data_IF_123261916571
#
_entry.id   IF_123261916571
#
_cell.length_a   1.000
_cell.length_b   1.000
_cell.length_c   1.000
_cell.angle_alpha   90.00
_cell.angle_beta   90.00
_cell.angle_gamma   90.00
#
_symmetry.space_group_name_H-M   'P 1'
#
loop_
_entity.id
_entity.type
_entity.pdbx_description
1 polymer ?
#
# COMPACT_ATOMS: atom_id res chain seq x y z
N UNK A 1 10.87 -1.12 20.77
CA UNK A 1 10.38 -2.22 20.19
C UNK A 1 10.98 -3.24 19.01
N UNK A 2 10.50 -4.15 19.38
CA UNK A 2 11.19 -5.49 18.59
C UNK A 2 11.58 -4.76 16.92
N UNK A 3 12.34 -5.76 16.54
CA UNK A 3 13.21 -5.50 15.26
C UNK A 3 11.98 -5.47 14.10
N UNK A 4 10.94 -6.43 14.26
CA UNK A 4 10.26 -6.59 13.01
C UNK A 4 9.32 -5.12 13.36
N UNK A 5 8.95 -3.98 14.35
CA UNK A 5 8.27 -3.12 14.33
C UNK A 5 9.05 -1.90 13.79
N UNK A 6 10.20 -2.17 14.12
CA UNK A 6 10.96 -1.06 13.17
C UNK A 6 11.46 -1.22 12.08
N UNK A 7 11.28 -2.33 11.99
CA UNK A 7 11.06 -2.73 9.98
C UNK A 7 10.32 -2.80 9.59
N UNK A 8 8.94 -2.80 9.71
CA UNK A 8 7.37 -2.25 9.70
C UNK A 8 7.69 -0.59 9.53
N UNK A 9 7.74 -0.06 10.93
CA UNK A 9 7.92 1.23 10.74
C UNK A 9 8.59 1.96 9.23
N UNK A 10 10.12 1.44 9.17
CA UNK A 10 10.75 1.78 8.58
C UNK A 10 10.28 2.14 7.04
N UNK A 11 9.26 0.13 6.65
CA UNK A 11 9.03 0.06 5.26
C UNK A 11 7.76 1.47 5.21
N UNK A 12 7.14 1.79 6.43
CA UNK A 12 5.83 2.54 5.96
C UNK A 12 6.66 3.98 6.08
N UNK A 13 7.71 4.70 6.34
CA UNK A 13 8.10 5.91 6.43
C UNK A 13 8.65 5.86 4.97
N UNK A 14 8.92 4.55 4.36
CA UNK A 14 9.64 4.34 3.17
C UNK A 14 8.69 4.68 1.78
N UNK A 15 7.78 4.19 2.37
CA UNK A 15 6.57 4.13 1.21
C UNK A 15 5.48 5.40 1.03
N UNK A 16 5.71 6.09 2.06
CA UNK A 16 5.59 7.64 2.60
C UNK A 16 6.22 8.32 1.52
N UNK A 17 7.67 8.41 1.98
CA UNK A 17 8.43 9.37 1.15
C UNK A 17 8.45 8.93 -0.68
N UNK A 18 8.48 7.35 -1.07
CA UNK A 18 8.49 7.46 -2.60
C UNK A 18 7.02 8.10 -2.80
N UNK A 19 5.89 8.10 -1.78
CA UNK A 19 4.46 8.73 -2.18
C UNK A 19 4.83 10.43 -2.32
N UNK A 20 5.24 11.38 -1.37
CA UNK A 20 5.92 12.58 -2.08
C UNK A 20 6.28 12.52 -3.31
N UNK A 21 7.27 11.77 -3.55
CA UNK A 21 8.27 12.20 -4.58
C UNK A 21 7.57 12.27 -6.02
N UNK A 22 6.46 11.02 -6.10
CA UNK A 22 5.78 10.28 -7.29
C UNK A 22 4.98 11.46 -7.74
N UNK A 23 4.03 12.09 -5.95
CA UNK A 23 3.43 13.07 -6.15
C UNK A 23 3.54 14.25 -6.51
N UNK A 24 4.98 14.71 -6.89
CA UNK A 24 5.49 15.79 -7.38
C UNK A 24 6.67 16.07 -8.24
N UNK A 25 6.29 14.90 -9.07
CA UNK A 25 7.16 13.88 -10.35
C UNK A 25 6.26 15.36 -11.38
N UNK A 26 7.31 16.07 -11.92
CA UNK A 26 6.74 16.68 -13.25
C UNK A 26 6.01 15.77 -14.35
N UNK A 27 4.65 16.12 -14.58
CA UNK A 27 4.30 15.90 -15.57
C UNK A 27 5.02 15.80 -16.79
N UNK A 28 5.27 14.49 -18.03
CA UNK A 28 5.44 15.20 -19.40
C UNK A 28 5.16 15.70 -20.34
N UNK A 29 5.57 16.39 -20.79
CA UNK A 29 4.84 17.35 -21.88
C UNK A 29 3.41 17.42 -22.28
N UNK A 30 3.98 15.79 -22.55
CA UNK A 30 2.75 14.54 -24.01
C UNK A 30 1.85 14.51 -23.40
N UNK A 31 1.87 14.83 -21.70
CA UNK A 31 0.20 14.23 -21.77
C UNK A 31 -0.55 15.22 -20.32
N UNK A 32 0.78 16.75 -20.86
CA UNK A 32 0.00 17.84 -19.68
C UNK A 32 -0.91 18.64 -20.55
N UNK A 33 -1.95 18.48 -20.15
CA UNK A 33 -3.44 19.16 -20.17
C UNK A 33 -4.19 18.22 -20.78
N UNK A 34 -4.08 17.02 -20.21
CA UNK A 34 -5.08 15.29 -20.72
C UNK A 34 -5.51 15.18 -18.85
N UNK A 35 -6.59 15.73 -18.55
CA UNK A 35 -6.75 15.62 -17.71
C UNK A 35 -7.22 14.00 -16.67
N UNK A 36 -7.25 13.24 -17.22
CA UNK A 36 -7.68 11.89 -17.45
C UNK A 36 -5.64 11.31 -17.12
N UNK A 37 -4.61 11.56 -18.30
CA UNK A 37 -3.60 11.35 -18.14
C UNK A 37 -2.87 11.37 -17.24
N UNK A 38 -3.00 12.52 -17.18
CA UNK A 38 -2.09 13.41 -15.54
C UNK A 38 -2.33 12.33 -14.27
N UNK A 39 -3.96 12.57 -13.69
CA UNK A 39 -4.20 11.79 -13.00
C UNK A 39 -3.30 10.59 -12.77
N UNK A 40 -3.87 9.46 -13.75
CA UNK A 40 -3.33 8.12 -13.96
C UNK A 40 -1.81 8.52 -14.00
N UNK A 41 -1.36 9.46 -14.33
CA UNK A 41 0.01 9.20 -14.21
C UNK A 41 0.39 9.21 -12.77
N UNK A 42 0.18 10.13 -11.35
CA UNK A 42 0.41 10.35 -10.72
C UNK A 42 -0.19 9.28 -9.37
N UNK A 43 -1.69 9.15 -10.04
CA UNK A 43 -2.53 8.09 -9.22
C UNK A 43 -2.53 7.09 -9.23
N UNK A 44 -2.10 6.18 -11.02
CA UNK A 44 -2.29 5.37 -11.04
C UNK A 44 -1.12 4.20 -10.10
N UNK A 45 0.44 4.62 -10.15
CA UNK A 45 1.22 3.71 -9.39
C UNK A 45 0.48 3.71 -7.64
N UNK A 46 0.16 4.63 -7.29
CA UNK A 46 -0.34 5.26 -6.04
C UNK A 46 -1.29 4.14 -5.20
N UNK A 47 -2.20 4.18 -6.40
CA UNK A 47 -3.85 3.69 -6.13
C UNK A 47 -3.05 1.78 -6.12
N UNK A 48 -2.20 1.33 -7.36
CA UNK A 48 -1.83 -0.12 -7.26
C UNK A 48 -1.20 -0.69 -5.80
N UNK A 49 -0.19 0.23 -5.44
CA UNK A 49 0.02 0.16 -4.20
C UNK A 49 -0.82 0.03 -3.07
N UNK A 50 -1.96 0.59 -2.93
CA UNK A 50 -2.55 0.56 -1.82
C UNK A 50 -3.92 -0.52 -2.33
N UNK A 51 -3.92 -0.39 -3.47
CA UNK A 51 -4.86 -1.82 -3.51
C UNK A 51 -4.49 -3.46 -2.84
N UNK A 52 -2.59 -3.26 -3.28
CA UNK A 52 -1.75 -4.83 -3.03
C UNK A 52 -1.66 -4.43 -1.16
N UNK A 53 -1.61 -3.45 -0.42
CA UNK A 53 -1.68 -3.03 0.93
C UNK A 53 -3.09 -3.59 1.45
N UNK A 54 -3.91 -3.16 1.31
CA UNK A 54 -5.44 -3.61 1.34
C UNK A 54 -5.56 -5.25 0.99
N UNK A 55 -4.99 -5.96 0.40
CA UNK A 55 -5.19 -7.37 0.07
C UNK A 55 -4.43 -8.00 0.74
N UNK A 56 -3.11 -7.48 1.25
CA UNK A 56 -2.03 -7.96 1.75
C UNK A 56 -2.82 -8.42 3.60
N UNK A 57 -3.22 -6.83 3.86
CA UNK A 57 -4.36 -6.79 5.40
C UNK A 57 -5.67 -8.04 5.13
N UNK A 58 -6.15 -7.89 4.40
CA UNK A 58 -7.44 -9.16 4.17
C UNK A 58 -6.63 -10.30 4.06
N UNK A 59 -6.20 -10.64 2.89
CA UNK A 59 -5.08 -12.12 3.67
C UNK A 59 -4.85 -12.29 4.79
N UNK A 60 -4.25 -11.57 5.57
CA UNK A 60 -3.41 -11.35 6.93
C UNK A 60 -4.63 -11.81 7.99
N UNK A 61 -5.76 -11.04 7.46
CA UNK A 61 -6.94 -11.02 8.51
C UNK A 61 -7.67 -12.47 8.71
N UNK A 62 -8.02 -13.09 7.16
CA UNK A 62 -8.71 -14.25 6.92
C UNK A 62 -7.89 -15.02 7.42
N UNK A 63 -6.62 -15.58 7.38
CA UNK A 63 -5.15 -16.46 7.97
C UNK A 63 -6.04 -16.44 9.81
N UNK A 64 -5.60 -15.28 10.13
CA UNK A 64 -5.91 -14.92 11.87
C UNK A 64 -7.52 -15.49 12.52
N UNK A 65 -8.83 -15.20 11.39
CA UNK A 65 -9.85 -15.98 11.42
C UNK A 65 -10.28 -17.18 11.25
N UNK A 66 -9.26 -17.96 10.38
CA UNK A 66 -9.32 -19.23 10.39
C UNK A 66 -8.16 -20.10 11.48
N UNK A 67 -7.20 -19.19 12.19
CA UNK A 67 -6.23 -20.18 13.14
C UNK A 67 -7.22 -19.70 14.44
N UNK A 68 -8.24 -19.04 14.57
CA UNK A 68 -9.30 -18.43 16.07
C UNK A 68 -9.81 -19.39 16.05
N UNK A 69 -10.89 -19.68 14.75
CA UNK A 69 -11.52 -20.79 14.55
C UNK A 69 -11.06 -21.99 15.12
N UNK A 70 -10.20 -22.48 14.39
CA UNK A 70 -9.56 -23.90 14.29
C UNK A 70 -9.32 -24.08 16.34
N UNK A 71 -8.73 -22.68 16.97
CA UNK A 71 -8.42 -22.89 18.25
C UNK A 71 -9.78 -22.86 18.89
N UNK A 72 -10.75 -22.44 18.44
CA UNK A 72 -12.10 -22.65 19.47
C UNK A 72 -12.81 -24.08 19.26
N UNK A 73 -12.42 -24.90 18.54
CA UNK A 73 -12.71 -26.07 18.02
C UNK A 73 -12.13 -26.96 18.21
N UNK A 74 -10.65 -26.66 19.22
CA UNK A 74 -9.96 -27.64 19.98
C UNK A 74 -10.10 -27.66 21.40
N UNK A 75 -11.10 -26.45 21.83
CA UNK A 75 -11.59 -26.44 23.25
C UNK A 75 -12.57 -27.26 23.52
#
# INVERSE_FOLDING_TARGET
MGRKEILSLAAGIGFLIIWVIDLNSPVPKDIQGHFWSEIFYHYGWLMYCVACLFYYQFSKNERLKKEDSQKSKKK
#
